data_IF_123844482393
#
_entry.id   IF_123844482393
#
_cell.length_a   1.000
_cell.length_b   1.000
_cell.length_c   1.000
_cell.angle_alpha   90.00
_cell.angle_beta   90.00
_cell.angle_gamma   90.00
#
_symmetry.space_group_name_H-M   'P 1'
#
loop_
_entity.id
_entity.type
_entity.pdbx_description
1 polymer ?
#
# COMPACT_ATOMS: atom_id res chain seq x y z
N UNK A 1 1.56 5.27 22.54
CA UNK A 1 2.69 4.59 21.82
C UNK A 1 3.30 5.60 21.47
N UNK A 2 4.58 5.96 21.33
CA UNK A 2 5.04 7.06 20.09
C UNK A 2 6.10 5.77 19.22
N UNK A 3 5.31 5.90 18.17
CA UNK A 3 5.13 5.17 16.93
C UNK A 3 7.09 5.91 16.20
N UNK A 4 8.25 4.90 16.25
CA UNK A 4 9.34 5.14 16.07
C UNK A 4 9.60 4.58 14.63
N UNK A 5 9.84 5.15 13.84
CA UNK A 5 10.84 5.31 12.49
C UNK A 5 11.57 4.31 12.64
N UNK A 6 11.53 3.07 12.76
CA UNK A 6 12.78 1.84 13.10
C UNK A 6 13.20 2.04 11.42
N UNK A 7 14.48 2.81 12.09
CA UNK A 7 15.58 2.98 10.69
C UNK A 7 16.58 1.70 11.77
N UNK A 8 17.10 0.92 11.04
CA UNK A 8 18.08 0.26 11.36
C UNK A 8 19.19 0.04 10.53
N UNK A 9 20.57 0.48 11.13
CA UNK A 9 21.81 0.88 11.07
C UNK A 9 22.62 0.35 11.14
N UNK A 10 23.58 -0.25 9.75
CA UNK A 10 24.53 -0.77 9.96
C UNK A 10 24.34 -2.57 9.52
N UNK A 11 25.55 -3.32 9.40
CA UNK A 11 25.37 -4.33 8.95
C UNK A 11 24.65 -5.83 9.75
N UNK A 12 25.04 -5.89 10.79
CA UNK A 12 25.19 -6.63 12.20
C UNK A 12 23.54 -6.49 12.15
N UNK A 13 22.74 -4.97 12.49
CA UNK A 13 21.63 -4.95 12.92
C UNK A 13 20.67 -5.41 11.79
N UNK A 14 21.13 -5.15 10.29
CA UNK A 14 20.02 -5.59 9.48
C UNK A 14 20.01 -7.09 9.58
N UNK A 15 21.36 -7.69 9.42
CA UNK A 15 21.49 -9.43 9.24
C UNK A 15 20.54 -9.87 10.58
N UNK A 16 20.70 -9.34 11.78
CA UNK A 16 19.64 -9.56 13.10
C UNK A 16 18.23 -9.92 12.85
N UNK A 17 18.14 -7.92 11.97
CA UNK A 17 16.56 -8.16 11.87
C UNK A 17 16.31 -9.02 11.01
N UNK A 18 16.66 -9.65 9.19
CA UNK A 18 16.20 -10.34 8.69
C UNK A 18 16.34 -11.69 9.69
N UNK A 19 17.41 -12.14 10.68
CA UNK A 19 17.34 -13.65 11.54
C UNK A 19 16.02 -13.25 12.40
N UNK A 20 15.67 -11.91 12.89
CA UNK A 20 14.60 -12.09 13.63
C UNK A 20 12.85 -11.86 13.38
N UNK A 21 13.01 -12.53 11.75
CA UNK A 21 12.07 -12.55 10.89
C UNK A 21 11.35 -10.39 11.06
N UNK A 22 11.50 -9.72 11.13
CA UNK A 22 11.33 -8.44 11.10
C UNK A 22 11.51 -8.00 9.32
N UNK A 23 9.92 -7.64 9.76
CA UNK A 23 9.86 -6.84 7.82
C UNK A 23 10.55 -5.83 7.70
N UNK A 24 11.37 -5.92 6.50
CA UNK A 24 12.04 -4.95 5.99
C UNK A 24 11.39 -4.11 4.61
N UNK A 25 10.79 -3.33 4.80
CA UNK A 25 10.24 -2.32 3.44
C UNK A 25 11.18 -2.16 2.56
N UNK A 26 12.17 -1.25 2.95
CA UNK A 26 13.70 -0.63 1.80
C UNK A 26 14.73 -1.11 2.12
N UNK A 27 15.47 -1.36 1.73
CA UNK A 27 17.16 -1.60 2.31
C UNK A 27 18.04 -0.51 0.96
N UNK A 28 18.50 0.33 2.09
CA UNK A 28 19.47 0.88 1.24
C UNK A 28 21.08 0.61 1.09
N UNK A 29 21.96 0.40 0.36
CA UNK A 29 23.10 0.05 -0.07
C UNK A 29 23.69 0.97 -0.48
N UNK A 30 25.18 0.82 0.29
CA UNK A 30 26.16 1.76 -0.76
C UNK A 30 26.43 1.37 -1.96
N UNK A 31 26.31 1.90 -3.35
CA UNK A 31 26.72 2.08 -4.69
C UNK A 31 28.05 1.68 -4.64
N UNK A 32 28.54 0.03 -5.16
CA UNK A 32 29.77 0.00 -5.13
C UNK A 32 30.37 -1.25 -4.48
N UNK A 33 29.36 -1.47 -3.30
CA UNK A 33 29.71 -2.23 -2.14
C UNK A 33 29.40 -3.86 -2.37
N UNK A 34 30.59 -4.37 -2.21
CA UNK A 34 30.38 -6.09 -2.91
C UNK A 34 30.94 -7.67 -1.28
N UNK A 35 31.46 -6.65 -0.48
CA UNK A 35 31.78 -7.20 0.44
C UNK A 35 31.14 -8.55 1.06
N UNK A 36 31.44 -9.40 1.87
CA UNK A 36 31.03 -10.57 2.28
C UNK A 36 29.88 -10.44 2.95
N UNK A 37 30.11 -9.42 3.88
CA UNK A 37 28.53 -9.23 4.86
C UNK A 37 27.17 -7.84 4.12
N UNK A 38 27.60 -7.41 2.77
CA UNK A 38 26.83 -6.83 2.13
C UNK A 38 26.37 -8.18 1.29
N UNK A 39 27.05 -8.64 0.73
CA UNK A 39 26.46 -9.74 -0.18
C UNK A 39 25.80 -11.02 0.85
N UNK A 40 25.91 -10.80 2.06
CA UNK A 40 24.64 -11.66 2.87
C UNK A 40 23.37 -11.06 2.40
N UNK A 41 23.52 -9.74 2.95
CA UNK A 41 22.34 -9.14 3.76
C UNK A 41 21.18 -8.94 2.41
N UNK A 42 22.25 -8.61 0.99
CA UNK A 42 21.57 -8.85 -0.22
C UNK A 42 21.09 -10.21 -0.31
N UNK A 43 21.29 -11.10 -0.54
CA UNK A 43 20.53 -12.64 -0.05
C UNK A 43 19.46 -13.06 0.74
N UNK A 44 19.76 -12.29 1.80
CA UNK A 44 18.12 -12.18 2.74
C UNK A 44 17.16 -11.32 2.41
N UNK A 45 17.76 -10.14 1.41
CA UNK A 45 16.59 -9.47 1.42
C UNK A 45 15.92 -10.07 -0.14
N UNK A 46 16.87 -10.20 -0.80
CA UNK A 46 16.33 -11.20 -2.24
C UNK A 46 15.05 -12.63 -1.36
N UNK A 47 15.61 -13.27 -0.38
CA UNK A 47 14.77 -13.94 -0.05
C UNK A 47 13.54 -13.52 1.09
N UNK A 48 13.67 -12.15 1.38
CA UNK A 48 12.34 -11.81 1.62
C UNK A 48 11.23 -11.10 0.78
N UNK A 49 12.06 -10.73 -0.03
CA UNK A 49 11.93 -10.05 -1.66
C UNK A 49 11.30 -8.43 -0.95
N UNK A 50 12.40 -8.11 -0.35
CA UNK A 50 12.80 -6.59 0.22
C UNK A 50 13.34 -5.87 -1.07
N UNK A 51 12.59 -4.70 -1.25
CA UNK A 51 13.11 -3.73 -1.84
C UNK A 51 14.98 -3.07 -1.82
N UNK A 52 15.76 -3.44 -2.59
CA UNK A 52 17.17 -3.01 -2.29
C UNK A 52 17.55 -1.55 -3.02
N UNK A 53 17.43 -0.55 -2.96
CA UNK A 53 17.96 0.53 -3.66
C UNK A 53 19.75 1.10 -3.14
N UNK A 54 20.19 1.18 -4.43
CA UNK A 54 22.28 1.84 -4.55
C UNK A 54 21.62 3.12 -4.45
N UNK A 55 22.80 3.25 -3.27
CA UNK A 55 22.55 4.77 -3.24
C UNK A 55 24.31 5.61 -2.74
N UNK A 56 24.40 6.80 -2.97
CA UNK A 56 25.26 7.70 -2.60
C UNK A 56 25.72 7.57 -1.20
N UNK A 57 27.41 7.32 -0.26
CA UNK A 57 27.65 7.85 0.70
C UNK A 57 27.25 8.81 0.97
N UNK A 58 26.79 10.23 0.47
CA UNK A 58 26.05 11.56 1.23
C UNK A 58 24.46 10.84 1.38
N UNK A 59 23.83 10.19 0.38
CA UNK A 59 22.27 9.89 0.38
C UNK A 59 22.34 8.80 1.79
N UNK A 60 23.27 8.43 2.40
CA UNK A 60 23.12 6.98 3.31
C UNK A 60 23.68 8.21 4.70
N UNK A 61 24.47 9.15 4.68
CA UNK A 61 24.97 9.85 5.72
C UNK A 61 23.53 10.69 6.01
N UNK A 62 23.04 11.22 4.80
CA UNK A 62 21.59 12.24 5.18
C UNK A 62 20.49 11.07 5.84
N UNK A 63 20.50 10.15 5.96
CA UNK A 63 19.18 9.09 6.25
C UNK A 63 19.47 8.68 7.57
N UNK A 64 20.62 8.04 7.66
CA UNK A 64 21.53 8.45 8.94
C UNK A 64 21.35 9.09 10.35
N UNK A 65 20.33 8.20 11.33
CA UNK A 65 20.38 9.30 12.50
C UNK A 65 21.71 8.77 13.57
N UNK A 66 22.47 7.89 13.22
CA UNK A 66 23.42 7.34 14.17
C UNK A 66 24.83 8.19 13.63
N UNK A 67 24.91 8.18 12.39
CA UNK A 67 26.04 8.44 11.77
C UNK A 67 26.69 7.33 11.49
N UNK A 68 26.30 6.14 11.62
CA UNK A 68 27.06 4.38 12.12
C UNK A 68 26.93 3.34 10.93
N UNK A 69 26.29 3.46 9.82
CA UNK A 69 25.00 3.11 8.88
C UNK A 69 26.17 1.81 8.24
N UNK A 70 27.31 2.17 8.26
CA UNK A 70 28.44 1.18 7.73
C UNK A 70 28.37 0.76 6.35
N UNK A 71 27.69 1.63 5.08
CA UNK A 71 27.21 1.72 4.37
C UNK A 71 25.94 0.62 3.91
N UNK A 72 24.89 0.79 5.04
CA UNK A 72 23.49 -0.18 5.11
C UNK A 72 22.74 0.06 5.58
N UNK A 73 21.59 0.85 5.30
CA UNK A 73 20.36 1.26 6.35
C UNK A 73 19.18 0.84 5.79
N UNK A 74 18.75 0.07 6.72
CA UNK A 74 17.04 -0.63 6.33
C UNK A 74 15.92 0.10 7.27
N UNK A 75 14.48 0.57 6.14
CA UNK A 75 13.28 0.86 6.79
C UNK A 75 12.48 -0.54 7.33
N UNK A 76 11.98 -0.66 8.52
CA UNK A 76 11.30 -1.50 9.17
C UNK A 76 9.94 -1.21 9.17
N UNK A 77 9.15 -1.73 8.67
CA UNK A 77 7.62 -1.78 8.76
C UNK A 77 7.54 -1.76 10.18
N UNK A 78 6.27 -0.81 10.45
CA UNK A 78 5.64 -0.55 12.07
C UNK A 78 4.66 -1.93 12.29
N UNK A 79 4.21 -2.52 10.90
CA UNK A 79 3.64 -3.60 11.34
C UNK A 79 4.13 -4.60 10.18
N UNK A 80 3.24 -6.02 10.93
CA UNK A 80 3.65 -6.54 9.62
C UNK A 80 2.01 -6.48 8.47
N UNK A 81 2.66 -7.56 7.40
CA UNK A 81 1.95 -7.40 6.21
C UNK A 81 1.08 -8.59 6.46
N UNK A 82 0.24 -8.24 5.48
CA UNK A 82 -1.44 -9.96 5.59
C UNK A 82 -0.84 -9.89 4.38
N UNK A 83 -1.30 -11.57 3.99
CA UNK A 83 -1.56 -12.16 2.47
C UNK A 83 -2.85 -11.38 1.84
N UNK A 84 -2.85 -11.66 0.78
CA UNK A 84 -4.14 -11.28 0.26
C UNK A 84 -5.38 -12.40 0.39
N UNK A 85 -5.13 -13.30 0.42
CA UNK A 85 -6.06 -14.69 1.03
C UNK A 85 -6.65 -14.25 2.53
N UNK A 86 -5.49 -13.97 3.23
CA UNK A 86 -6.32 -13.23 4.64
C UNK A 86 -7.31 -12.64 4.57
N UNK A 87 -7.29 -11.59 3.77
CA UNK A 87 -8.20 -10.33 3.17
C UNK A 87 -9.48 -10.97 3.07
N UNK A 88 -9.45 -12.23 2.47
CA UNK A 88 -10.60 -12.69 1.58
C UNK A 88 -11.18 -13.64 2.42
N UNK A 89 -10.43 -14.35 3.77
CA UNK A 89 -10.98 -14.81 4.64
C UNK A 89 -11.82 -14.04 5.89
N UNK A 90 -11.22 -13.04 6.02
CA UNK A 90 -12.07 -11.86 6.84
C UNK A 90 -13.47 -11.57 6.18
N UNK A 91 -13.45 -11.57 4.78
CA UNK A 91 -15.24 -11.68 4.54
C UNK A 91 -15.71 -12.11 4.45
N UNK A 92 -15.26 -13.72 3.94
CA UNK A 92 -16.25 -14.79 3.94
C UNK A 92 -16.14 -15.26 5.29
N UNK A 93 -15.42 -15.30 6.74
CA UNK A 93 -15.64 -15.23 8.08
C UNK A 93 -17.01 -14.10 8.66
N UNK A 94 -16.98 -13.02 7.75
CA UNK A 94 -18.38 -12.28 8.29
C UNK A 94 -19.42 -12.33 7.57
N UNK A 95 -19.08 -13.41 6.23
CA UNK A 95 -20.82 -13.34 5.35
C UNK A 95 -20.86 -12.58 4.59
N UNK A 96 -19.85 -11.67 4.54
CA UNK A 96 -20.05 -10.44 3.72
C UNK A 96 -19.17 -10.33 2.18
N UNK A 97 -19.65 -9.67 1.43
CA UNK A 97 -19.24 -9.27 0.21
C UNK A 97 -17.94 -8.62 0.28
N UNK A 98 -17.10 -9.43 -0.68
CA UNK A 98 -15.59 -8.39 -0.42
C UNK A 98 -15.60 -7.22 -0.90
N UNK A 99 -15.20 -6.19 -0.02
CA UNK A 99 -14.42 -4.84 0.18
C UNK A 99 -13.10 -4.49 0.05
N UNK A 100 -12.19 -4.52 -0.85
CA UNK A 100 -11.21 -3.93 -0.77
C UNK A 100 -10.88 -2.89 -1.41
N UNK A 101 -9.55 -2.43 -0.76
CA UNK A 101 -9.07 -1.06 -1.72
C UNK A 101 -7.92 -1.58 -2.22
N UNK A 102 -7.39 -0.75 -3.71
CA UNK A 102 -6.23 -1.12 -4.22
C UNK A 102 -5.56 0.00 -4.23
N UNK A 103 -4.12 0.64 -3.93
CA UNK A 103 -3.50 1.51 -4.30
C UNK A 103 -2.72 1.76 -5.10
N UNK A 104 -2.52 2.52 -6.23
CA UNK A 104 -1.57 2.54 -7.38
C UNK A 104 -0.69 3.66 -7.15
N UNK A 105 0.71 3.68 -7.09
CA UNK A 105 1.69 5.08 -6.88
C UNK A 105 1.00 6.30 -5.46
N UNK A 106 0.90 5.66 -4.51
CA UNK A 106 0.40 6.13 -3.41
C UNK A 106 1.97 6.23 -2.50
N UNK A 107 2.44 7.12 -2.46
CA UNK A 107 4.06 7.20 -1.99
C UNK A 107 3.95 8.06 -1.05
N UNK A 108 2.88 8.88 -0.70
CA UNK A 108 2.42 9.56 0.57
C UNK A 108 2.07 9.22 1.24
N UNK A 109 2.91 9.02 2.87
CA UNK A 109 2.23 8.16 4.33
C UNK A 109 1.12 8.64 4.92
N UNK A 110 0.74 10.35 4.56
CA UNK A 110 -0.33 10.55 5.17
C UNK A 110 -1.48 9.88 4.31
N UNK A 111 -1.72 10.10 2.98
CA UNK A 111 -2.50 9.36 2.25
C UNK A 111 -2.29 8.29 2.61
N UNK A 112 -1.68 7.48 2.82
CA UNK A 112 -1.90 6.00 2.97
C UNK A 112 -2.49 5.63 4.31
N UNK A 113 -2.32 7.16 4.97
CA UNK A 113 -2.57 6.15 6.36
C UNK A 113 -4.36 6.55 6.40
N UNK A 114 -4.47 7.86 5.77
CA UNK A 114 -6.09 8.56 5.68
C UNK A 114 -7.06 7.54 4.70
N UNK A 115 -6.30 6.81 3.81
CA UNK A 115 -7.04 5.69 3.10
C UNK A 115 -7.41 4.47 4.11
N UNK A 116 -6.22 4.02 4.72
CA UNK A 116 -6.93 2.84 5.98
C UNK A 116 -7.52 2.99 6.68
N UNK A 117 -7.34 4.69 6.99
CA UNK A 117 -8.82 5.00 8.11
C UNK A 117 -9.84 4.51 7.22
N UNK A 118 -10.18 5.04 6.24
CA UNK A 118 -11.51 5.24 5.78
C UNK A 118 -11.60 4.24 5.01
N UNK A 119 -11.06 3.41 5.12
CA UNK A 119 -11.18 1.73 4.50
C UNK A 119 -11.46 1.04 5.52
N UNK A 120 -10.82 1.39 6.92
CA UNK A 120 -11.54 0.48 8.04
C UNK A 120 -12.77 1.25 8.50
N UNK A 121 -13.81 2.54 8.45
CA UNK A 121 -14.53 3.34 8.77
C UNK A 121 -15.81 2.74 7.32
N UNK A 122 -15.42 2.11 6.47
CA UNK A 122 -16.24 1.93 5.00
C UNK A 122 -16.08 0.59 5.08
N UNK A 123 -16.00 -0.19 6.19
CA UNK A 123 -16.13 -1.61 6.54
C UNK A 123 -15.13 -2.36 5.39
N UNK A 124 -14.43 -1.99 5.01
CA UNK A 124 -13.54 -2.93 4.02
C UNK A 124 -12.69 -3.67 4.29
N UNK A 125 -12.61 -5.23 3.98
CA UNK A 125 -11.71 -6.17 4.77
C UNK A 125 -10.30 -5.91 4.63
N UNK A 126 -9.56 -4.85 4.12
CA UNK A 126 -8.63 -5.14 3.64
C UNK A 126 -8.05 -4.00 2.09
N UNK A 127 -6.68 -3.70 2.18
CA UNK A 127 -6.29 -2.75 1.55
C UNK A 127 -4.69 -3.40 1.14
N UNK A 128 -4.66 -3.44 0.25
CA UNK A 128 -3.90 -4.02 -0.88
C UNK A 128 -2.90 -3.05 -1.54
N UNK A 129 -1.37 -3.02 -1.78
CA UNK A 129 -0.81 -2.27 -2.03
C UNK A 129 0.62 -2.55 -2.84
N UNK A 130 1.08 -2.17 -3.67
CA UNK A 130 2.34 -2.55 -4.75
C UNK A 130 3.63 -2.57 -3.52
N UNK A 131 4.42 -3.44 -4.21
CA UNK A 131 5.92 -3.42 -3.39
C UNK A 131 7.06 -2.20 -4.01
N UNK A 132 6.11 -2.02 -5.50
CA UNK A 132 7.48 -0.75 -5.47
C UNK A 132 6.44 0.37 -5.65
N UNK A 133 6.89 1.30 -5.90
CA UNK A 133 6.12 3.26 -6.27
C UNK A 133 5.22 3.17 -5.07
N UNK A 134 5.39 2.77 -3.90
CA UNK A 134 4.21 2.95 -2.86
C UNK A 134 5.22 3.02 -1.45
N UNK A 135 4.16 4.35 -0.63
CA UNK A 135 4.65 3.92 0.71
C UNK A 135 4.82 2.93 1.37
N UNK A 136 5.61 2.09 2.33
CA UNK A 136 5.35 1.18 3.38
C UNK A 136 4.63 1.27 4.66
N UNK A 137 4.40 0.39 5.58
CA UNK A 137 3.64 0.78 7.02
C UNK A 137 4.87 1.63 7.59
N UNK A 138 5.27 2.76 7.66
CA UNK A 138 5.82 3.08 8.61
C UNK A 138 5.10 3.61 9.66
N UNK A 139 6.37 5.20 10.59
CA UNK A 139 5.44 5.06 11.69
C UNK A 139 4.17 6.18 11.35
N UNK A 140 5.01 6.92 10.81
CA UNK A 140 3.88 7.92 9.73
C UNK A 140 2.83 7.51 9.26
N UNK A 141 2.47 6.47 8.67
CA UNK A 141 1.37 5.38 8.34
C UNK A 141 0.73 5.38 9.37
N UNK A 142 0.93 4.52 10.66
CA UNK A 142 0.51 3.92 11.58
C UNK A 142 0.16 5.06 12.54
N UNK A 143 0.43 6.69 12.55
CA UNK A 143 0.10 7.76 13.07
C UNK A 143 -0.95 8.02 12.57
N UNK A 144 -0.97 8.57 11.26
CA UNK A 144 -2.04 8.90 10.43
C UNK A 144 -3.28 7.97 10.30
N UNK A 145 -2.98 6.44 10.50
CA UNK A 145 -4.38 5.75 10.46
C UNK A 145 -5.07 5.73 11.31
N UNK A 146 -4.36 6.51 12.65
CA UNK A 146 -5.51 6.95 14.39
C UNK A 146 -5.91 5.22 14.48
N UNK A 147 -5.05 4.18 14.67
CA UNK A 147 -4.97 3.00 14.81
C UNK A 147 -5.80 1.78 13.68
N UNK A 148 -6.40 2.15 12.70
CA UNK A 148 -7.21 1.59 11.81
C UNK A 148 -6.20 0.01 11.41
N UNK A 149 -4.69 0.35 11.40
CA UNK A 149 -3.91 -0.53 11.05
C UNK A 149 -4.30 -2.00 12.20
N UNK A 150 -4.46 -1.73 13.45
CA UNK A 150 -4.84 -3.06 14.25
C UNK A 150 -5.76 -3.99 13.82
N UNK A 151 -6.70 -2.79 12.51
CA UNK A 151 -8.23 -3.64 12.56
C UNK A 151 -8.37 -3.93 11.09
N UNK A 152 -7.49 -3.32 9.89
CA UNK A 152 -7.49 -3.22 8.76
C UNK A 152 -6.25 -3.97 7.99
N UNK A 153 -6.11 -5.35 7.49
CA UNK A 153 -4.53 -5.62 7.01
C UNK A 153 -4.35 -5.33 5.63
N UNK A 154 -3.36 -4.82 5.53
CA UNK A 154 -2.70 -4.47 4.32
C UNK A 154 -1.79 -5.29 3.66
N UNK A 155 -1.97 -5.91 2.50
CA UNK A 155 -1.47 -6.94 1.74
C UNK A 155 -0.20 -5.84 1.03
N UNK A 156 0.95 -6.57 0.61
CA UNK A 156 1.86 -5.94 -0.27
C UNK A 156 2.51 -7.34 -1.17
N UNK A 157 2.02 -6.21 -2.71
CA UNK A 157 1.77 -7.65 -3.91
C UNK A 157 3.15 -7.00 -4.62
N UNK A 158 3.35 -7.94 -5.70
CA UNK A 158 5.11 -7.62 -6.58
C UNK A 158 4.14 -7.12 -7.79
N UNK A 159 2.85 -7.41 -8.57
CA UNK A 159 2.48 -6.78 -9.09
C UNK A 159 0.81 -6.34 -9.00
N UNK A 160 0.21 -5.24 -9.29
CA UNK A 160 -1.39 -4.66 -8.87
C UNK A 160 -2.14 -5.94 -9.91
N UNK A 161 -1.62 -5.60 -11.72
CA UNK A 161 -2.27 -6.03 -12.21
C UNK A 161 -2.76 -7.45 -12.24
N UNK A 162 -2.00 -7.90 -12.42
CA UNK A 162 -1.66 -9.53 -11.75
C UNK A 162 -3.07 -9.92 -10.81
N UNK A 163 -2.09 -9.16 -9.60
CA UNK A 163 -3.55 -9.64 -8.32
C UNK A 163 -5.07 -9.03 -8.94
N UNK A 164 -5.33 -8.13 -9.31
CA UNK A 164 -6.55 -7.74 -9.86
C UNK A 164 -7.29 -9.04 -10.53
N UNK A 165 -6.24 -9.47 -11.60
CA UNK A 165 -6.62 -10.93 -12.55
C UNK A 165 -7.37 -11.75 -11.68
N UNK A 166 -6.00 -12.26 -10.43
CA UNK A 166 -6.69 -13.13 -9.74
C UNK A 166 -7.63 -13.34 -9.08
N UNK A 167 -7.83 -11.96 -8.35
CA UNK A 167 -9.22 -11.61 -7.84
C UNK A 167 -10.62 -11.79 -8.88
N UNK A 168 -10.51 -11.11 -9.78
CA UNK A 168 -11.37 -11.22 -10.89
C UNK A 168 -12.13 -12.71 -10.67
N UNK A 169 -10.64 -13.88 -10.95
CA UNK A 169 -11.15 -14.94 -11.31
C UNK A 169 -12.11 -15.84 -9.76
N UNK A 170 -11.80 -14.73 -8.76
CA UNK A 170 -12.22 -15.27 -7.89
C UNK A 170 -13.72 -14.23 -7.65
N UNK A 171 -14.22 -13.68 -8.33
CA UNK A 171 -15.63 -13.53 -8.57
C UNK A 171 -15.86 -11.66 -7.91
N UNK A 172 -14.60 -10.98 -8.20
CA UNK A 172 -14.63 -10.18 -7.65
C UNK A 172 -14.65 -8.50 -8.71
N UNK A 173 -15.32 -7.55 -9.11
CA UNK A 173 -15.41 -6.39 -9.64
C UNK A 173 -14.25 -5.79 -9.25
N UNK A 174 -13.58 -4.33 -10.45
CA UNK A 174 -12.84 -3.88 -10.37
C UNK A 174 -13.25 -2.69 -10.68
N UNK A 175 -13.36 -1.29 -9.86
CA UNK A 175 -13.43 -0.22 -10.00
C UNK A 175 -12.58 0.87 -9.84
N UNK A 176 -12.33 1.46 -11.10
CA UNK A 176 -10.84 2.36 -10.83
C UNK A 176 -11.29 4.22 -10.88
N UNK A 177 -10.83 4.93 -10.06
CA UNK A 177 -10.96 6.10 -9.93
C UNK A 177 -10.56 7.10 -10.98
N UNK A 178 -10.66 7.77 -11.52
CA UNK A 178 -10.65 8.37 -12.81
C UNK A 178 -11.57 9.56 -13.50
N UNK A 179 -11.13 10.52 -13.45
CA UNK A 179 -12.28 11.90 -14.08
C UNK A 179 -13.20 11.46 -15.56
N UNK A 180 -12.43 10.52 -16.41
CA UNK A 180 -12.59 10.06 -17.71
C UNK A 180 -13.80 9.31 -17.30
N UNK A 181 -14.09 8.96 -16.15
CA UNK A 181 -15.17 7.64 -16.01
C UNK A 181 -16.62 7.85 -16.05
N UNK A 182 -17.36 7.18 -16.26
CA UNK A 182 -19.05 7.19 -15.77
C UNK A 182 -19.22 7.98 -14.30
N UNK A 183 -20.62 8.38 -14.46
CA UNK A 183 -20.13 8.88 -12.95
C UNK A 183 -20.30 7.98 -11.79
N UNK A 184 -19.58 7.72 -10.50
CA UNK A 184 -20.06 7.02 -9.72
C UNK A 184 -21.39 6.36 -9.32
N UNK A 185 -22.53 7.53 -9.66
CA UNK A 185 -23.84 7.15 -9.09
C UNK A 185 -24.57 6.70 -10.00
N UNK A 186 -24.17 6.17 -11.24
CA UNK A 186 -24.17 5.46 -12.49
C UNK A 186 -23.66 3.95 -12.29
N UNK A 187 -22.93 3.66 -11.37
CA UNK A 187 -22.37 1.98 -11.30
C UNK A 187 -23.03 0.84 -10.12
N UNK A 188 -23.32 0.21 -10.37
CA UNK A 188 -23.39 -0.94 -9.74
C UNK A 188 -22.79 -1.16 -8.67
N UNK A 189 -22.33 -1.34 -7.62
CA UNK A 189 -21.19 -1.23 -6.74
C UNK A 189 -21.39 -2.00 -5.54
N UNK A 190 -22.73 -2.98 -5.47
CA UNK A 190 -23.42 -3.86 -4.59
C UNK A 190 -22.36 -5.05 -4.08
N UNK A 191 -21.86 -5.59 -5.08
CA UNK A 191 -21.56 -7.12 -5.22
C UNK A 191 -19.63 -6.92 -4.34
N UNK A 192 -19.44 -8.08 -4.97
CA UNK A 192 -17.55 -7.93 -4.37
C UNK A 192 -16.27 -6.90 -5.09
N UNK A 193 -16.43 -6.19 -4.52
CA UNK A 193 -15.48 -5.02 -5.23
C UNK A 193 -14.43 -4.61 -4.82
N UNK A 194 -13.36 -4.42 -5.57
CA UNK A 194 -11.95 -4.06 -5.49
C UNK A 194 -11.90 -2.58 -6.24
N UNK A 195 -11.78 -1.25 -4.90
CA UNK A 195 -11.56 0.23 -5.53
C UNK A 195 -10.38 0.24 -5.66
N UNK A 196 -10.09 1.32 -6.88
CA UNK A 196 -8.60 1.14 -7.33
C UNK A 196 -8.48 2.55 -7.16
N UNK A 197 -7.14 3.18 -6.25
CA UNK A 197 -7.33 4.63 -6.23
C UNK A 197 -5.61 4.75 -6.80
N UNK A 198 -5.99 5.66 -7.82
CA UNK A 198 -4.26 6.38 -7.92
C UNK A 198 -3.62 7.45 -7.41
N UNK A 199 -2.07 7.84 -7.54
CA UNK A 199 -1.90 9.24 -7.03
C UNK A 199 -2.94 10.40 -7.24
N UNK A 200 -2.43 11.42 -7.09
CA UNK A 200 -2.96 12.79 -8.04
C UNK A 200 -2.79 13.06 -8.73
N UNK A 201 -1.41 13.09 -8.89
CA UNK A 201 -0.41 13.63 -10.62
C UNK A 201 -0.93 12.44 -11.61
N UNK A 202 -0.77 11.02 -11.56
CA UNK A 202 -0.84 10.46 -12.40
C UNK A 202 -1.71 9.53 -12.22
N UNK A 203 -2.53 10.01 -11.58
CA UNK A 203 -4.00 8.64 -11.03
C UNK A 203 -2.91 7.10 -11.25
N UNK A 204 -4.25 6.15 -11.75
CA UNK A 204 -4.27 4.98 -11.80
C UNK A 204 -3.15 4.33 -13.07
N UNK A 205 -2.19 3.55 -13.35
CA UNK A 205 -1.07 3.14 -13.91
C UNK A 205 -2.07 2.80 -15.11
N UNK A 206 -1.46 2.77 -16.67
CA UNK A 206 -2.27 2.45 -17.42
C UNK A 206 -2.69 0.81 -17.52
N UNK A 207 -2.01 -0.03 -17.35
CA UNK A 207 -1.88 -1.08 -17.06
C UNK A 207 -3.09 -1.83 -15.71
N UNK A 208 -3.16 -1.12 -15.14
CA UNK A 208 -3.78 -1.65 -13.63
C UNK A 208 -5.25 -1.04 -13.97
N UNK A 209 -5.49 -0.08 -15.13
CA UNK A 209 -6.81 0.25 -15.12
C UNK A 209 -7.26 -0.01 -16.41
N UNK A 210 -6.52 -0.70 -17.33
CA UNK A 210 -7.16 -1.84 -18.28
C UNK A 210 -7.21 -3.09 -17.65
N UNK A 211 -7.09 -3.76 -16.49
CA UNK A 211 -7.68 -4.62 -16.21
C UNK A 211 -9.32 -4.26 -14.67
N UNK A 212 -8.91 -3.16 -14.34
CA UNK A 212 -10.64 -2.55 -14.58
C UNK A 212 -11.60 -2.65 -14.98
N UNK A 213 -13.31 -3.27 -14.33
CA UNK A 213 -14.20 -3.47 -14.71
C UNK A 213 -15.11 -2.64 -14.97
N UNK A 214 -14.56 -1.25 -14.33
CA UNK A 214 -15.70 0.21 -14.29
C UNK A 214 -14.08 1.15 -14.11
N UNK A 215 -14.44 2.19 -14.68
CA UNK A 215 -13.99 3.41 -14.49
C UNK A 215 -15.20 4.22 -14.11
N UNK A 216 -15.03 4.55 -12.46
CA UNK A 216 -15.61 5.65 -11.88
C UNK A 216 -15.33 6.91 -11.37
N UNK A 217 -15.79 8.20 -12.14
CA UNK A 217 -15.47 9.59 -11.87
C UNK A 217 -16.48 9.90 -10.57
N UNK A 218 -15.83 10.87 -9.86
CA UNK A 218 -16.48 11.63 -9.13
C UNK A 218 -17.29 13.16 -9.63
N UNK A 219 -18.61 13.38 -9.56
CA UNK A 219 -18.89 14.75 -10.62
C UNK A 219 -18.16 16.01 -9.72
N UNK A 220 -17.15 16.58 -10.30
CA UNK A 220 -16.79 17.63 -10.12
C UNK A 220 -17.28 19.03 -10.61
N UNK A 221 -17.54 20.06 -10.27
CA UNK A 221 -18.04 21.38 -10.30
C UNK A 221 -17.47 22.87 -10.33
N UNK A 222 -16.27 22.42 -9.45
CA UNK A 222 -15.21 23.46 -10.14
C UNK A 222 -14.26 23.87 -11.13
N UNK A 223 -13.31 24.50 -10.78
CA UNK A 223 -12.07 24.73 -11.93
C UNK A 223 -11.32 23.92 -11.38
N UNK A 224 -10.57 23.22 -10.09
CA UNK A 224 -9.60 21.92 -10.43
C UNK A 224 -10.66 20.61 -10.48
N UNK A 225 -9.80 20.17 -11.53
CA UNK A 225 -10.21 18.79 -12.03
C UNK A 225 -10.27 17.69 -11.10
N UNK A 226 -9.35 17.40 -10.16
CA UNK A 226 -8.93 16.27 -9.34
C UNK A 226 -8.88 16.75 -7.67
N UNK A 227 -9.70 15.67 -6.81
CA UNK A 227 -9.62 15.61 -5.65
C UNK A 227 -8.33 14.95 -4.87
N UNK A 228 -7.61 15.33 -3.98
CA UNK A 228 -6.65 14.76 -3.24
C UNK A 228 -7.08 12.68 -2.99
N UNK A 229 -6.25 11.81 -3.12
CA UNK A 229 -6.09 10.62 -3.68
C UNK A 229 -7.24 10.03 -1.99
N UNK A 230 -6.91 10.53 -0.97
CA UNK A 230 -7.29 9.91 -0.02
C UNK A 230 -8.39 10.96 0.57
N UNK A 231 -9.36 11.84 -0.67
CA UNK A 231 -10.21 12.02 -0.22
C UNK A 231 -11.13 11.51 -1.43
N UNK A 232 -10.68 11.37 -2.88
CA UNK A 232 -11.10 10.48 -3.62
C UNK A 232 -11.99 9.29 -3.05
N UNK A 233 -10.85 8.38 -2.49
CA UNK A 233 -11.35 7.16 -2.23
C UNK A 233 -12.25 7.70 -0.82
N UNK A 234 -12.53 8.23 0.13
CA UNK A 234 -13.48 8.44 1.07
C UNK A 234 -14.91 8.62 0.55
N UNK A 235 -14.80 9.28 -0.42
CA UNK A 235 -16.36 9.80 -1.47
C UNK A 235 -16.66 7.85 -1.82
N UNK A 236 -15.57 7.89 -2.73
CA UNK A 236 -15.79 6.66 -3.96
C UNK A 236 -16.44 5.41 -2.92
N UNK A 237 -15.88 5.09 -1.27
CA UNK A 237 -15.86 4.14 -0.70
C UNK A 237 -17.11 4.56 -0.19
N UNK A 238 -17.73 5.88 0.57
CA UNK A 238 -18.79 5.59 1.42
C UNK A 238 -20.19 6.03 -0.06
N UNK A 239 -19.74 6.26 -1.21
CA UNK A 239 -21.16 5.55 -2.05
C UNK A 239 -21.10 3.93 -2.40
N UNK A 240 -20.21 3.06 -2.48
CA UNK A 240 -19.92 1.86 -2.48
C UNK A 240 -20.90 1.28 -0.71
N UNK A 241 -20.72 2.09 -0.04
CA UNK A 241 -21.36 1.93 1.75
C UNK A 241 -22.54 2.11 1.77
N UNK A 242 -22.91 3.42 0.38
CA UNK A 242 -24.69 3.82 0.58
C UNK A 242 -25.14 2.71 -0.51
N UNK A 243 -24.86 2.13 -1.53
CA UNK A 243 -25.53 1.43 -1.98
C UNK A 243 -25.63 -0.07 -1.50
N UNK A 244 -24.88 -0.34 -0.65
CA UNK A 244 -24.78 -1.91 -0.25
C UNK A 244 -25.68 -1.40 1.28
N UNK A 245 -26.24 -0.71 1.87
CA UNK A 245 -26.75 -0.25 2.52
C UNK A 245 -28.44 -0.07 2.23
N UNK A 246 -28.65 0.06 0.74
CA UNK A 246 -30.14 0.31 -0.01
C UNK A 246 -30.13 -1.50 -0.37
N UNK A 247 -30.85 -1.54 0.64
CA UNK A 247 -31.53 -3.49 0.16
C UNK A 247 -32.71 -3.31 -0.90
#
# INVERSE_FOLDING_TARGET
>A
MRYQEFTIEGRNAVLEAYRAGKPIDKLFILDGCQDGPVMTIKREAKKHDTMVRFVTKERLDQMSETGKHQGVIAYAAAYEYAEVEDILEIAEKKGEAPFLFLLDNIEDPHNLGAIIRTANLAGAHGVIIPKNRAVGLTATVARTSAGALNYTPVARVTNLAKTIEDLKQKGLWFVCADMDGTSMYQLDLKGPVGLVIGNEGEGVGRLVKEKCDFIASIPMKGDIDSLNASVAAGVLAYEIVRQRMQK
#
